data_IF_396462801467
#
_entry.id   IF_396462801467
#
_cell.length_a   1.000
_cell.length_b   1.000
_cell.length_c   1.000
_cell.angle_alpha   90.00
_cell.angle_beta   90.00
_cell.angle_gamma   90.00
#
_symmetry.space_group_name_H-M   'P 1'
#
loop_
_entity.id
_entity.type
_entity.pdbx_description
1 polymer ?
#
# COMPACT_ATOMS: atom_id res chain seq x y z
N UNK A 1 1.10 -15.11 -7.22
CA UNK A 1 1.91 -13.60 -8.16
C UNK A 1 2.66 -13.62 -8.83
N UNK A 2 2.83 -12.78 -9.79
CA UNK A 2 3.70 -13.05 -10.25
C UNK A 2 4.06 -11.18 -10.39
N UNK A 3 5.11 -10.45 -9.60
CA UNK A 3 5.85 -9.62 -9.32
C UNK A 3 6.42 -8.79 -10.37
N UNK A 4 6.81 -9.28 -11.69
CA UNK A 4 7.69 -9.09 -12.69
C UNK A 4 8.94 -9.05 -11.85
N UNK A 5 10.39 -8.68 -12.66
CA UNK A 5 11.41 -7.87 -12.27
C UNK A 5 11.82 -7.11 -11.71
N UNK A 6 10.62 -5.88 -12.45
CA UNK A 6 10.82 -4.74 -11.79
C UNK A 6 9.49 -3.98 -11.21
N UNK A 7 9.62 -3.48 -9.91
CA UNK A 7 8.25 -3.07 -8.98
C UNK A 7 8.57 -1.17 -9.58
N UNK A 8 7.61 -0.69 -9.72
CA UNK A 8 7.64 1.20 -8.92
C UNK A 8 7.55 1.35 -7.60
N UNK A 9 7.96 1.68 -6.29
CA UNK A 9 8.16 2.83 -5.52
C UNK A 9 7.62 3.69 -5.05
N UNK A 10 6.42 4.23 -4.55
CA UNK A 10 5.78 5.96 -5.16
C UNK A 10 5.19 6.58 -4.09
N UNK A 11 4.86 7.49 -3.20
CA UNK A 11 4.11 8.35 -2.37
C UNK A 11 3.15 8.53 -3.15
N UNK A 12 2.47 8.05 -3.48
CA UNK A 12 1.09 8.36 -4.61
C UNK A 12 0.08 9.03 -3.72
N UNK A 13 0.12 8.30 -2.48
CA UNK A 13 -0.24 8.91 -0.36
C UNK A 13 -0.69 10.27 -0.95
N UNK A 14 0.42 10.91 -0.88
CA UNK A 14 0.70 12.82 -1.17
C UNK A 14 -0.14 13.22 -2.17
N UNK A 15 -0.81 12.88 -2.99
CA UNK A 15 -0.77 13.17 -4.37
C UNK A 15 -2.61 13.53 -4.07
N UNK A 16 -3.44 14.21 -4.59
CA UNK A 16 -4.66 14.23 -5.08
C UNK A 16 -5.42 13.13 -5.42
N UNK A 17 -6.56 12.27 -5.24
CA UNK A 17 -6.98 10.74 -5.40
C UNK A 17 -7.12 11.03 -7.21
N UNK A 18 -7.56 12.09 -7.80
CA UNK A 18 -7.37 11.84 -8.81
C UNK A 18 -6.32 11.58 -9.84
N UNK A 19 -4.87 12.13 -8.88
CA UNK A 19 -3.59 11.97 -9.73
C UNK A 19 -3.35 10.98 -9.62
N UNK A 20 -3.54 10.81 -8.07
CA UNK A 20 -3.10 9.13 -7.95
C UNK A 20 -3.38 7.75 -8.97
N UNK A 21 -4.87 8.30 -9.14
CA UNK A 21 -5.27 7.34 -9.90
C UNK A 21 -5.18 7.38 -11.57
N UNK A 22 -4.70 8.39 -11.73
CA UNK A 22 -4.40 7.94 -13.43
C UNK A 22 -2.96 7.88 -13.09
N UNK A 23 -2.19 8.05 -12.25
CA UNK A 23 -0.88 7.55 -12.50
C UNK A 23 -0.80 6.20 -11.97
N UNK A 24 -1.53 5.18 -11.43
CA UNK A 24 -1.75 3.85 -11.50
C UNK A 24 -1.67 3.32 -12.77
N UNK A 25 -3.19 4.00 -13.45
CA UNK A 25 -3.35 3.49 -14.58
C UNK A 25 -2.50 3.58 -15.69
N UNK A 26 -1.40 4.32 -15.65
CA UNK A 26 -0.64 5.00 -16.39
C UNK A 26 0.84 3.86 -16.26
N UNK A 27 1.31 3.57 -14.91
CA UNK A 27 2.12 2.76 -14.53
C UNK A 27 1.38 1.30 -15.09
N UNK A 28 0.63 0.88 -15.23
CA UNK A 28 -0.45 -0.61 -15.49
C UNK A 28 0.37 -0.25 -17.12
N UNK A 29 -0.65 0.56 -17.60
CA UNK A 29 -0.32 0.87 -19.49
C UNK A 29 1.17 0.67 -19.62
N UNK A 30 2.28 1.49 -18.62
CA UNK A 30 3.60 1.11 -19.31
C UNK A 30 4.12 -0.12 -18.90
N UNK A 31 3.12 -1.39 -18.25
CA UNK A 31 3.78 -2.94 -18.43
C UNK A 31 4.69 -3.12 -16.97
N UNK A 32 4.16 -2.10 -16.10
CA UNK A 32 4.69 -2.58 -14.73
C UNK A 32 3.45 -3.49 -14.33
N UNK A 33 4.45 -5.09 -13.60
CA UNK A 33 3.89 -5.30 -12.49
C UNK A 33 3.12 -4.99 -10.91
N UNK A 34 3.64 -4.56 -10.88
CA UNK A 34 4.13 -4.53 -9.22
C UNK A 34 4.17 -3.09 -8.85
N UNK A 35 3.60 -2.17 -8.30
CA UNK A 35 3.20 -1.21 -7.27
C UNK A 35 2.93 -1.04 -6.22
N UNK A 36 4.71 -0.02 -5.05
CA UNK A 36 4.01 -0.56 -3.82
C UNK A 36 4.28 1.01 -3.54
N UNK A 37 3.11 0.91 -2.46
CA UNK A 37 3.03 1.93 -1.45
C UNK A 37 3.40 2.27 0.05
N UNK A 38 3.98 3.72 0.41
CA UNK A 38 4.38 3.55 2.01
C UNK A 38 3.30 3.66 2.61
N UNK A 39 4.12 3.58 3.95
CA UNK A 39 2.13 4.46 5.23
C UNK A 39 3.17 5.30 6.12
N UNK A 40 3.26 6.62 5.63
CA UNK A 40 4.33 7.28 5.82
C UNK A 40 3.35 8.66 6.58
N UNK A 41 3.13 9.04 5.76
CA UNK A 41 2.92 10.73 5.37
C UNK A 41 1.00 11.00 5.06
N UNK A 42 0.69 10.40 4.02
CA UNK A 42 -0.48 10.71 3.15
C UNK A 42 -1.71 9.46 4.03
N UNK A 43 -2.23 8.32 2.99
CA UNK A 43 -3.25 8.41 3.32
C UNK A 43 -3.41 6.91 4.12
N UNK A 44 -4.18 6.19 5.33
CA UNK A 44 -4.03 4.85 5.48
C UNK A 44 -3.80 3.75 4.29
N UNK A 45 -2.64 2.47 4.57
CA UNK A 45 -2.33 1.63 3.52
C UNK A 45 -2.99 1.05 3.37
N UNK A 46 -4.32 0.24 3.49
CA UNK A 46 -5.71 -0.40 2.98
C UNK A 46 -6.31 -0.04 2.38
N UNK A 47 -7.08 1.38 3.16
CA UNK A 47 -7.90 2.11 1.99
C UNK A 47 -7.23 2.03 0.78
N UNK A 48 -5.62 3.25 1.07
CA UNK A 48 -5.51 3.30 -0.98
C UNK A 48 -5.16 1.94 -1.29
N UNK A 49 -4.50 1.16 -0.88
CA UNK A 49 -4.56 0.12 -1.71
C UNK A 49 -5.78 0.05 -2.62
N UNK A 50 -6.86 -0.18 -1.70
CA UNK A 50 -8.15 -0.70 -2.28
C UNK A 50 -8.64 0.26 -3.23
N UNK A 51 -8.16 1.56 -2.96
CA UNK A 51 -8.65 2.68 -3.96
C UNK A 51 -7.83 2.39 -5.25
N UNK A 52 -6.20 1.88 -4.92
CA UNK A 52 -5.28 1.66 -6.13
C UNK A 52 -5.74 1.13 -7.31
N UNK A 53 -6.31 -0.52 -6.72
CA UNK A 53 -6.89 -1.71 -7.36
C UNK A 53 -8.07 -1.23 -7.85
N UNK A 54 -9.12 -1.30 -7.03
CA UNK A 54 -10.51 -0.57 -8.21
C UNK A 54 -9.82 0.03 -9.25
N UNK A 55 -8.94 0.80 -9.27
CA UNK A 55 -9.02 1.58 -10.06
C UNK A 55 -7.77 1.29 -11.39
N UNK A 56 -7.50 0.30 -11.33
CA UNK A 56 -6.44 -0.37 -12.41
C UNK A 56 -7.09 -2.40 -12.69
N UNK A 57 -6.59 -3.05 -13.71
CA UNK A 57 -7.45 -4.12 -14.31
C UNK A 57 -6.58 -5.12 -14.04
N UNK A 58 -5.23 -5.10 -13.56
CA UNK A 58 -4.08 -6.19 -13.46
C UNK A 58 -2.51 -5.77 -12.63
N UNK A 59 -2.27 -4.72 -12.26
CA UNK A 59 -1.88 -3.99 -11.46
C UNK A 59 -1.82 -4.71 -10.31
N UNK A 60 -0.58 -5.42 -9.89
CA UNK A 60 -0.28 -5.91 -8.56
C UNK A 60 -0.11 -4.26 -7.27
N UNK A 61 -1.32 -4.53 -6.54
CA UNK A 61 -0.36 -3.27 -5.26
C UNK A 61 0.06 -3.59 -3.98
N UNK A 62 1.40 -3.33 -3.79
CA UNK A 62 1.77 -4.22 -2.69
C UNK A 62 2.46 -2.46 -1.37
N UNK A 63 1.93 -3.31 0.00
CA UNK A 63 2.62 -2.07 0.88
C UNK A 63 3.91 -2.31 1.29
N UNK A 64 4.90 -1.30 0.94
CA UNK A 64 6.34 -1.63 1.16
C UNK A 64 6.14 -0.28 2.35
N UNK A 65 5.83 -0.20 3.76
CA UNK A 65 5.43 -1.13 3.91
C UNK A 65 4.05 -0.75 4.38
N UNK A 66 2.90 -1.55 5.30
CA UNK A 66 1.27 -1.45 6.26
C UNK A 66 2.34 -1.49 7.79
N UNK A 67 2.04 -0.19 8.44
CA UNK A 67 3.28 0.10 9.72
C UNK A 67 2.15 -0.54 10.63
N UNK A 68 2.86 -1.70 11.48
CA UNK A 68 2.40 -2.69 12.72
C UNK A 68 1.65 -1.54 14.10
N UNK A 69 2.63 -0.32 14.34
CA UNK A 69 2.14 0.38 15.31
C UNK A 69 0.86 1.63 14.96
N UNK A 70 0.45 0.99 13.68
CA UNK A 70 -1.18 2.10 13.33
C UNK A 70 -2.42 1.19 13.12
N UNK A 71 -2.63 0.23 13.47
CA UNK A 71 -3.19 -1.12 13.52
C UNK A 71 -3.07 -2.18 14.50
N UNK A 72 -3.37 -3.30 15.56
CA UNK A 72 -3.61 -4.08 15.79
C UNK A 72 -3.69 -5.38 14.71
N UNK A 73 -3.09 -6.58 14.82
CA UNK A 73 -2.97 -7.40 14.21
C UNK A 73 -3.97 -8.11 13.55
N UNK A 74 -5.35 -8.27 14.39
CA UNK A 74 -6.44 -8.58 13.89
C UNK A 74 -7.18 -8.18 13.00
N UNK A 75 -7.49 -6.26 13.01
CA UNK A 75 -7.41 -5.63 12.31
C UNK A 75 -6.49 -5.77 10.68
N UNK A 76 -5.18 -5.72 10.57
CA UNK A 76 -4.07 -6.11 9.68
C UNK A 76 -4.53 -7.24 8.73
N UNK A 77 -4.85 -8.59 9.71
CA UNK A 77 -5.10 -9.24 8.42
C UNK A 77 -6.78 -10.01 8.12
N UNK A 78 -7.70 -8.56 9.11
CA UNK A 78 -8.95 -8.84 8.41
C UNK A 78 -8.75 -7.78 6.83
N UNK A 79 -8.15 -7.09 7.31
CA UNK A 79 -8.01 -5.89 5.75
C UNK A 79 -7.59 -6.62 4.83
N UNK A 80 -6.20 -7.56 5.11
CA UNK A 80 -5.59 -8.53 4.10
C UNK A 80 -6.61 -9.38 3.22
N UNK A 81 -6.94 -9.83 4.00
CA UNK A 81 -7.98 -11.20 3.90
C UNK A 81 -9.23 -10.49 2.58
N UNK A 82 -10.04 -8.82 3.32
CA UNK A 82 -10.87 -8.61 2.57
C UNK A 82 -10.08 -8.53 1.21
N UNK A 83 -8.83 -7.40 1.31
CA UNK A 83 -7.97 -6.87 -0.38
C UNK A 83 -7.92 -8.19 -1.21
N UNK A 84 -7.25 -9.60 -0.29
CA UNK A 84 -7.01 -10.59 -1.39
C UNK A 84 -8.07 -10.83 -1.97
N UNK A 85 -9.29 -11.20 -1.04
CA UNK A 85 -10.53 -11.27 -1.82
C UNK A 85 -11.34 -10.55 -3.02
N UNK A 86 -11.12 -9.40 -2.20
CA UNK A 86 -11.67 -8.40 -3.55
C UNK A 86 -10.68 -8.27 -4.78
N UNK A 87 -10.02 -8.56 -4.57
CA UNK A 87 -8.86 -8.40 -5.83
C UNK A 87 -7.35 -9.53 -5.86
N UNK A 88 -8.10 -10.87 -6.41
CA UNK A 88 -7.83 -11.95 -6.86
C UNK A 88 -6.03 -12.10 -7.02
N UNK A 89 -5.12 -12.44 -6.25
CA UNK A 89 -3.88 -12.44 -6.76
C UNK A 89 -2.72 -11.23 -7.10
N UNK A 90 -3.81 -10.27 -6.58
CA UNK A 90 -3.48 -8.52 -6.99
C UNK A 90 -2.88 -7.82 -5.78
N UNK A 91 -3.15 -8.37 -4.90
CA UNK A 91 -2.74 -7.59 -2.97
C UNK A 91 -1.79 -8.56 -2.37
N UNK A 92 -0.68 -7.89 -2.51
CA UNK A 92 0.37 -7.93 -1.67
C UNK A 92 0.97 -7.14 0.12
N UNK A 93 0.77 -8.00 1.13
CA UNK A 93 0.47 -6.97 2.32
C UNK A 93 2.52 -7.25 2.71
N UNK A 94 3.08 -6.30 2.60
CA UNK A 94 4.04 -6.15 2.76
C UNK A 94 4.25 -5.59 4.70
N UNK A 95 4.71 -6.00 5.83
CA UNK A 95 4.40 -5.46 6.98
C UNK A 95 5.96 -4.96 7.61
N UNK A 96 5.43 -3.90 8.42
CA UNK A 96 7.32 -3.36 8.99
C UNK A 96 7.13 -2.65 10.18
N UNK A 97 7.98 -2.25 11.03
CA UNK A 97 8.15 -1.27 12.23
C UNK A 97 7.84 -0.28 12.62
N UNK A 98 8.29 0.29 10.94
CA UNK A 98 8.68 1.94 10.61
C UNK A 98 10.12 2.42 11.09
N UNK A 99 9.85 3.61 11.59
CA UNK A 99 11.02 4.51 12.32
C UNK A 99 10.78 5.04 13.29
N UNK A 100 11.63 5.19 14.45
CA UNK A 100 11.25 5.97 15.25
C UNK A 100 10.71 7.26 15.05
N UNK A 101 11.41 8.18 14.74
CA UNK A 101 10.49 9.85 14.58
C UNK A 101 9.04 9.79 14.11
N UNK A 102 8.81 8.36 13.66
CA UNK A 102 7.08 8.06 12.36
C UNK A 102 6.29 7.75 13.81
N UNK A 103 7.12 6.56 15.03
CA UNK A 103 6.25 5.74 15.88
C UNK A 103 6.27 6.65 17.20
N UNK A 104 7.40 7.26 17.43
CA UNK A 104 7.43 7.78 18.81
C UNK A 104 6.68 9.20 18.72
N UNK A 105 7.07 9.97 17.57
CA UNK A 105 7.10 11.26 17.46
C UNK A 105 5.75 11.72 16.70
N UNK A 106 5.25 10.99 15.70
CA UNK A 106 3.93 11.45 15.04
C UNK A 106 2.89 10.31 15.76
N UNK A 107 3.19 8.86 15.94
CA UNK A 107 1.94 8.30 16.73
C UNK A 107 1.52 8.21 18.18
N UNK A 108 2.57 8.21 19.21
CA UNK A 108 2.94 8.98 20.20
C UNK A 108 3.30 6.79 20.74
N UNK A 109 3.73 6.37 19.61
CA UNK A 109 4.07 4.86 20.65
C UNK A 109 5.42 4.84 20.97
N UNK A 110 6.05 4.16 22.01
CA UNK A 110 6.76 4.00 22.35
C UNK A 110 7.96 2.91 21.73
N UNK A 111 9.07 3.41 20.73
CA UNK A 111 9.79 2.64 19.75
C UNK A 111 10.91 2.05 20.58
N UNK A 112 11.13 0.79 20.86
CA UNK A 112 11.92 0.10 22.10
C UNK A 112 12.43 -1.13 20.90
#
# INVERSE_FOLDING_TARGET
MDLGRVGLWHFLDVFPASIARAAAREIEHLGFKALWIPEALGREAFTHAGFLLGATERLIVATGIANVWARDAMAMAAAQKTLAEAYPGRFLLGIGVSHAPLVAGMRGHDYA
#
